data_IF_827764081609
#
_entry.id   IF_827764081609
#
_cell.length_a   1.000
_cell.length_b   1.000
_cell.length_c   1.000
_cell.angle_alpha   90.00
_cell.angle_beta   90.00
_cell.angle_gamma   90.00
#
_symmetry.space_group_name_H-M   'P 1'
#
loop_
_entity.id
_entity.type
_entity.pdbx_description
1 polymer ?
#
# COMPACT_ATOMS: atom_id res chain seq x y z
N UNK A 1 -11.96 -17.14 12.04
CA UNK A 1 -12.66 -16.48 11.98
C UNK A 1 -11.72 -15.22 10.93
N UNK A 2 -12.36 -15.09 9.61
CA UNK A 2 -11.41 -14.06 9.15
C UNK A 2 -11.54 -12.20 10.29
N UNK A 3 -10.44 -11.62 10.34
CA UNK A 3 -10.41 -10.27 10.61
C UNK A 3 -10.64 -9.02 9.54
N UNK A 4 -12.08 -8.41 9.70
CA UNK A 4 -12.60 -7.43 8.71
C UNK A 4 -12.04 -6.56 9.58
N UNK A 5 -11.07 -5.51 8.62
CA UNK A 5 -10.51 -4.20 8.92
C UNK A 5 -11.24 -3.13 8.16
N UNK A 6 -11.70 -1.87 8.57
CA UNK A 6 -12.23 -0.60 7.76
C UNK A 6 -12.13 0.15 8.30
N UNK A 7 -11.30 1.11 7.73
CA UNK A 7 -11.26 2.64 8.09
C UNK A 7 -12.88 3.39 8.76
N UNK A 8 -12.61 4.11 10.17
CA UNK A 8 -13.68 5.08 10.55
C UNK A 8 -14.69 5.73 9.33
N UNK A 9 -15.40 5.96 9.61
CA UNK A 9 -16.19 6.72 8.40
C UNK A 9 -17.34 8.00 9.46
N UNK A 10 -16.69 9.09 8.59
CA UNK A 10 -18.42 10.03 9.53
C UNK A 10 -17.16 11.03 9.74
N UNK A 11 -17.88 11.61 10.51
CA UNK A 11 -17.10 13.05 11.76
C UNK A 11 -16.87 12.93 13.12
N UNK A 12 -17.13 12.17 13.74
CA UNK A 12 -17.04 11.17 14.88
C UNK A 12 -15.48 10.54 14.92
N UNK A 13 -14.70 11.40 15.67
CA UNK A 13 -13.10 10.83 15.98
C UNK A 13 -13.28 10.03 17.33
N UNK A 14 -12.08 8.58 17.36
CA UNK A 14 -11.73 8.20 18.12
C UNK A 14 -10.40 8.40 18.59
N UNK A 15 -9.75 9.02 18.08
CA UNK A 15 -8.18 9.17 18.82
C UNK A 15 -8.13 11.08 19.39
N UNK A 16 -7.29 11.33 19.65
CA UNK A 16 -7.59 12.91 20.93
C UNK A 16 -7.69 14.00 19.61
N UNK A 17 -7.40 13.80 18.35
CA UNK A 17 -7.26 15.09 17.17
C UNK A 17 -7.44 14.62 16.18
N UNK A 18 -7.73 15.04 15.25
CA UNK A 18 -7.74 14.45 13.52
C UNK A 18 -6.57 13.95 12.84
N UNK A 19 -5.17 14.64 13.35
CA UNK A 19 -4.03 14.02 12.46
C UNK A 19 -3.61 12.81 13.04
N UNK A 20 -3.92 12.39 14.40
CA UNK A 20 -4.14 10.99 14.81
C UNK A 20 -5.26 10.33 14.00
N UNK A 21 -6.63 10.77 14.06
CA UNK A 21 -7.46 10.21 13.12
C UNK A 21 -6.83 9.71 12.26
N UNK A 22 -6.79 10.47 11.83
CA UNK A 22 -6.33 10.57 9.59
C UNK A 22 -5.20 9.24 9.82
N UNK A 23 -4.26 8.81 10.55
CA UNK A 23 -3.04 7.55 10.77
C UNK A 23 -3.61 7.04 10.82
N UNK A 24 -4.41 6.70 12.04
CA UNK A 24 -5.02 5.90 11.94
C UNK A 24 -6.41 4.73 11.36
N UNK A 25 -7.05 6.10 10.92
CA UNK A 25 -7.91 5.89 9.08
C UNK A 25 -7.43 5.24 7.92
N UNK A 26 -6.03 5.51 7.75
CA UNK A 26 -5.36 5.51 6.60
C UNK A 26 -4.90 4.16 7.00
N UNK A 27 -4.05 3.74 7.95
CA UNK A 27 -3.62 2.60 8.56
C UNK A 27 -4.64 1.44 8.10
N UNK A 28 -5.54 1.55 8.55
CA UNK A 28 -6.94 0.58 8.38
C UNK A 28 -7.60 0.86 7.19
N UNK A 29 -7.03 1.39 6.45
CA UNK A 29 -8.00 1.97 4.92
C UNK A 29 -7.11 0.45 4.05
N UNK A 30 -5.34 1.11 4.44
CA UNK A 30 -4.85 -0.04 3.91
C UNK A 30 -5.02 -1.56 4.05
N UNK A 31 -5.85 -1.88 5.05
CA UNK A 31 -6.49 -3.34 5.02
C UNK A 31 -8.06 -3.48 5.30
N UNK A 32 -8.52 -2.65 4.06
CA UNK A 32 -9.76 -2.61 3.75
C UNK A 32 -9.61 -3.91 2.48
N UNK A 33 -10.76 -4.98 2.79
CA UNK A 33 -11.06 -5.73 1.84
C UNK A 33 -11.00 -5.56 0.27
N UNK A 34 -11.60 -3.98 0.24
CA UNK A 34 -12.03 -3.65 -0.90
C UNK A 34 -10.31 -3.43 -1.46
N UNK A 35 -9.84 -2.66 -0.34
CA UNK A 35 -8.24 -2.20 -1.13
C UNK A 35 -7.28 -3.06 -1.21
N UNK A 36 -6.83 -3.93 0.13
CA UNK A 36 -5.69 -4.91 0.40
C UNK A 36 -6.20 -6.22 -0.69
N UNK A 37 -4.26 -6.62 -0.90
CA UNK A 37 -4.49 -7.90 -1.86
C UNK A 37 -4.56 -9.61 -0.56
N UNK A 38 -4.47 -9.03 0.35
CA UNK A 38 -4.66 -10.04 1.55
C UNK A 38 -4.51 -9.02 2.74
N UNK A 39 -5.55 -8.99 3.37
CA UNK A 39 -5.75 -8.13 4.42
C UNK A 39 -5.60 -8.86 5.90
N UNK A 40 -5.75 -10.51 5.54
CA UNK A 40 -5.90 -11.15 6.89
C UNK A 40 -4.25 -11.58 7.21
N UNK A 41 -4.03 -11.05 6.25
CA UNK A 41 -2.10 -11.43 6.11
C UNK A 41 -1.32 -10.45 6.71
N UNK A 42 -2.06 -8.80 6.99
CA UNK A 42 -1.96 -7.61 6.78
C UNK A 42 -0.91 -6.79 5.19
N UNK A 43 -1.27 -7.96 4.57
CA UNK A 43 -0.27 -8.01 3.25
C UNK A 43 -1.38 -7.22 2.00
N UNK A 44 -0.80 -5.93 1.65
CA UNK A 44 -1.63 -4.60 0.97
C UNK A 44 -1.54 -4.80 -0.24
N UNK A 45 0.14 -4.95 -0.82
CA UNK A 45 0.20 -5.01 -2.20
C UNK A 45 1.79 -5.61 -2.42
N UNK A 46 2.16 -5.33 -3.46
CA UNK A 46 3.68 -5.72 -3.73
C UNK A 46 4.53 -7.16 -3.76
N UNK A 47 3.42 -7.99 -3.50
CA UNK A 47 4.14 -9.60 -3.22
C UNK A 47 4.26 -10.12 -0.97
N UNK A 48 5.01 -9.20 -0.62
CA UNK A 48 4.86 -8.92 1.20
C UNK A 48 4.48 -7.93 1.88
N UNK A 49 4.49 -6.84 1.08
CA UNK A 49 4.05 -5.17 1.53
C UNK A 49 3.71 -5.64 2.51
N UNK A 50 3.63 -5.09 3.58
CA UNK A 50 2.52 -5.06 4.69
C UNK A 50 1.89 -3.71 5.44
N UNK A 51 1.20 -3.46 5.79
CA UNK A 51 0.52 -2.30 6.65
C UNK A 51 1.59 -2.08 8.25
N UNK A 52 1.70 -3.44 8.74
CA UNK A 52 2.01 -3.44 10.30
C UNK A 52 2.89 -4.90 10.46
N UNK A 53 3.85 -5.10 11.34
CA UNK A 53 4.69 -6.49 11.26
C UNK A 53 3.82 -7.73 11.39
N UNK A 54 2.78 -7.91 12.54
CA UNK A 54 2.02 -8.79 12.76
C UNK A 54 0.65 -8.00 13.66
N UNK A 55 -0.09 -9.08 14.29
CA UNK A 55 -0.99 -8.19 14.37
C UNK A 55 -1.63 -7.37 15.84
N UNK A 56 -0.51 -8.16 16.51
CA UNK A 56 -0.03 -7.38 17.87
C UNK A 56 0.47 -6.03 17.87
N UNK A 57 1.25 -6.17 16.71
CA UNK A 57 1.79 -4.53 15.77
C UNK A 57 1.09 -3.39 15.99
N UNK A 58 -0.39 -4.21 15.01
CA UNK A 58 -1.28 -3.71 14.42
C UNK A 58 -2.21 -3.34 15.11
N UNK A 59 -2.60 -3.96 16.46
CA UNK A 59 -3.08 -3.36 17.43
C UNK A 59 -2.40 -2.55 18.36
N UNK A 60 -1.47 -2.36 18.77
CA UNK A 60 -0.67 -1.67 19.66
C UNK A 60 -0.51 -0.22 18.89
N UNK A 61 -0.39 -0.26 17.25
CA UNK A 61 -0.36 0.67 16.70
C UNK A 61 -1.35 1.94 17.12
N UNK A 62 -2.71 1.26 16.69
CA UNK A 62 -4.25 1.56 16.75
C UNK A 62 -4.55 2.01 18.07
N UNK A 63 -4.07 1.33 18.89
CA UNK A 63 -3.84 1.63 20.64
C UNK A 63 -3.00 3.27 21.15
N UNK A 64 -1.72 3.13 20.41
CA UNK A 64 -0.65 4.06 20.72
C UNK A 64 -1.64 5.75 19.46
N UNK A 65 -1.94 5.22 18.73
CA UNK A 65 -2.69 6.69 18.02
C UNK A 65 -3.92 7.15 18.40
N UNK A 66 -4.72 6.24 19.14
CA UNK A 66 -6.10 7.14 19.91
C UNK A 66 -5.42 7.37 20.99
N UNK A 67 -4.31 7.82 22.17
CA UNK A 67 -3.94 7.93 22.99
C UNK A 67 -3.01 9.29 23.01
N UNK A 68 -1.88 8.81 21.62
CA UNK A 68 -0.99 9.97 21.15
C UNK A 68 -1.66 11.54 21.26
N UNK A 69 -0.97 12.13 22.19
CA UNK A 69 -1.44 13.81 22.38
C UNK A 69 -0.86 14.68 21.30
N UNK A 70 -1.30 15.69 20.59
CA UNK A 70 -0.70 17.14 19.64
C UNK A 70 0.28 17.08 19.71
N UNK A 71 1.60 17.08 21.07
CA UNK A 71 2.33 17.34 20.76
C UNK A 71 3.76 16.42 21.34
N UNK A 72 2.97 15.21 20.85
CA UNK A 72 3.84 13.48 20.79
C UNK A 72 3.94 13.04 19.36
N UNK A 73 4.82 11.93 19.05
CA UNK A 73 5.15 11.69 17.75
C UNK A 73 5.66 9.80 18.27
N UNK A 74 4.58 9.44 17.94
CA UNK A 74 4.94 7.70 17.46
C UNK A 74 6.38 7.30 16.74
N UNK A 75 7.11 6.70 16.98
CA UNK A 75 8.34 5.82 16.05
C UNK A 75 7.66 4.66 15.86
N UNK A 76 7.58 4.78 14.33
CA UNK A 76 7.05 2.80 14.06
C UNK A 76 8.33 2.22 13.06
N UNK A 77 9.66 1.51 14.00
CA UNK A 77 10.13 0.76 13.07
C UNK A 77 9.81 -0.67 12.58
N UNK A 78 9.89 -0.88 11.21
CA UNK A 78 9.74 -2.34 10.79
C UNK A 78 8.56 -2.47 11.09
N UNK A 79 6.49 -1.37 10.75
CA UNK A 79 5.61 -2.41 11.05
C UNK A 79 5.37 -2.06 12.26
N UNK A 80 6.47 -2.00 13.60
CA UNK A 80 5.85 -2.18 14.80
C UNK A 80 6.47 -0.77 15.78
N UNK A 81 5.37 -0.35 16.62
CA UNK A 81 5.50 0.90 17.56
C UNK A 81 6.57 0.55 18.36
N UNK A 82 7.67 1.35 18.83
CA UNK A 82 8.52 1.06 19.22
C UNK A 82 8.82 2.33 19.96
N UNK A 83 8.31 3.30 20.14
CA UNK A 83 8.21 4.18 21.27
C UNK A 83 7.12 5.70 20.88
N UNK A 84 7.13 6.35 21.73
CA UNK A 84 6.41 7.85 22.11
C UNK A 84 7.46 9.06 22.72
N UNK A 85 7.59 9.62 21.70
CA UNK A 85 8.52 10.95 22.29
C UNK A 85 7.64 12.00 22.91
N UNK A 86 7.68 13.15 23.34
CA UNK A 86 7.48 14.38 23.47
C UNK A 86 8.51 14.96 22.49
N UNK A 87 7.42 15.60 21.50
CA UNK A 87 7.90 16.48 20.42
C UNK A 87 7.01 18.45 20.44
N UNK A 88 6.96 18.31 19.45
CA UNK A 88 5.91 19.97 19.89
C UNK A 88 4.56 19.53 18.31
N UNK A 89 3.47 20.68 18.74
CA UNK A 89 1.88 20.98 17.53
C UNK A 89 2.65 20.87 16.43
N UNK A 90 3.59 21.07 15.63
CA UNK A 90 4.43 21.32 14.22
C UNK A 90 4.56 20.64 13.71
N UNK A 91 5.42 19.35 14.32
CA UNK A 91 6.07 17.79 14.13
C UNK A 91 5.11 16.99 13.63
N UNK A 92 5.53 16.03 12.60
CA UNK A 92 4.98 14.78 12.92
C UNK A 92 4.48 13.78 13.95
N UNK A 93 3.07 13.72 13.24
CA UNK A 93 2.43 12.49 14.56
C UNK A 93 2.84 11.04 14.56
N UNK A 94 3.82 10.90 13.38
CA UNK A 94 4.17 9.38 13.14
C UNK A 94 5.54 9.60 12.36
N UNK A 95 6.93 9.10 12.75
CA UNK A 95 7.71 8.43 12.05
C UNK A 95 7.73 6.91 11.75
N UNK A 96 7.98 6.82 10.26
CA UNK A 96 8.13 5.53 10.34
C UNK A 96 9.50 5.32 9.15
N UNK A 97 10.26 4.05 9.89
CA UNK A 97 11.36 3.49 8.99
C UNK A 97 11.03 1.80 8.80
N UNK A 98 10.88 1.90 7.73
CA UNK A 98 10.68 0.45 7.60
C UNK A 98 11.71 -0.10 6.34
N UNK A 99 11.51 -1.77 6.58
CA UNK A 99 12.80 -2.76 5.66
C UNK A 99 14.63 -2.23 5.93
N UNK A 100 14.96 -1.10 6.18
CA UNK A 100 16.12 -0.48 6.56
C UNK A 100 17.25 -1.52 6.89
N UNK A 101 18.10 -2.15 6.03
CA UNK A 101 19.49 -3.38 6.39
C UNK A 101 20.38 -2.33 6.24
N UNK A 102 22.03 -2.15 7.01
CA UNK A 102 22.85 -2.02 6.51
C UNK A 102 23.46 -2.19 4.89
N UNK A 103 24.14 -1.67 3.99
CA UNK A 103 24.14 -2.30 3.05
C UNK A 103 24.81 -3.85 2.87
N UNK A 104 25.59 -4.02 3.19
CA UNK A 104 26.23 -5.24 3.41
C UNK A 104 25.41 -6.36 3.14
N UNK A 105 24.55 -5.93 4.08
CA UNK A 105 23.19 -7.50 4.47
C UNK A 105 21.88 -6.92 4.30
N UNK A 106 21.78 -6.40 2.97
CA UNK A 106 20.20 -5.61 2.60
C UNK A 106 20.36 -6.62 0.96
N UNK A 107 19.92 -8.08 1.77
CA UNK A 107 20.24 -9.42 0.60
C UNK A 107 18.46 -9.17 0.98
N UNK A 108 17.53 -10.48 -0.02
CA UNK A 108 16.55 -11.20 0.36
C UNK A 108 16.53 -11.96 1.22
N UNK A 109 17.93 -12.59 1.42
CA UNK A 109 18.14 -14.11 2.07
C UNK A 109 18.06 -13.45 3.78
N UNK A 110 18.92 -12.18 3.64
CA UNK A 110 18.93 -12.09 5.15
C UNK A 110 17.30 -10.83 5.87
N UNK A 111 16.84 -10.45 5.17
CA UNK A 111 15.39 -9.51 4.73
C UNK A 111 14.83 -11.22 5.44
N UNK A 112 14.47 -12.26 4.69
CA UNK A 112 13.53 -13.21 4.84
C UNK A 112 14.16 -13.74 6.27
N UNK A 113 15.50 -13.89 6.25
CA UNK A 113 15.60 -14.46 8.13
C UNK A 113 15.33 -13.48 9.02
N UNK A 114 15.18 -12.49 9.19
CA UNK A 114 14.66 -11.37 9.96
C UNK A 114 13.61 -11.53 9.95
N UNK A 115 12.41 -11.20 8.79
CA UNK A 115 11.11 -11.46 9.28
C UNK A 115 10.92 -12.56 9.33
N UNK A 116 11.10 -13.74 8.95
CA UNK A 116 11.22 -15.07 9.84
C UNK A 116 11.49 -15.04 11.54
N UNK A 117 12.27 -14.61 11.57
CA UNK A 117 12.75 -13.83 13.44
C UNK A 117 11.71 -12.89 13.84
N UNK A 118 11.06 -12.64 13.03
CA UNK A 118 10.17 -11.58 13.76
C UNK A 118 10.68 -10.10 13.85
N UNK A 119 11.65 -9.70 13.42
CA UNK A 119 12.54 -8.29 13.52
C UNK A 119 12.51 -7.08 12.77
N UNK A 120 12.01 -7.74 11.03
CA UNK A 120 11.77 -6.91 10.17
C UNK A 120 10.40 -6.69 9.63
N UNK A 121 9.82 -5.85 8.63
CA UNK A 121 8.84 -6.02 7.51
C UNK A 121 8.96 -5.42 6.24
N UNK A 122 8.77 -5.86 5.37
CA UNK A 122 8.45 -5.13 3.91
C UNK A 122 7.38 -4.24 3.79
N UNK A 123 7.78 -3.09 3.77
CA UNK A 123 6.94 -1.84 4.03
C UNK A 123 6.48 -1.33 2.79
N UNK A 124 7.13 -1.88 1.76
CA UNK A 124 7.21 -1.52 -0.13
C UNK A 124 7.29 -0.23 0.02
N UNK A 125 6.16 0.53 -0.52
CA UNK A 125 5.97 1.91 -0.53
C UNK A 125 5.11 3.03 -0.30
N UNK A 126 3.88 2.40 -0.34
CA UNK A 126 3.04 2.72 0.54
C UNK A 126 2.06 2.16 1.35
N UNK A 127 2.56 0.95 1.26
CA UNK A 127 2.02 -0.07 2.04
C UNK A 127 2.16 -0.03 3.85
N UNK A 128 3.34 0.09 3.96
CA UNK A 128 3.94 0.32 5.71
C UNK A 128 3.80 1.25 5.64
N UNK A 129 3.57 2.82 4.93
CA UNK A 129 3.50 3.95 5.38
C UNK A 129 1.68 4.46 5.44
N UNK A 130 0.90 4.18 5.33
CA UNK A 130 -0.41 3.99 5.35
C UNK A 130 -0.97 5.34 4.29
N UNK A 131 -0.76 4.68 3.38
CA UNK A 131 -1.54 5.64 1.80
C UNK A 131 -1.29 5.16 0.53
N UNK A 132 -2.11 3.66 0.61
CA UNK A 132 -2.30 3.09 -0.40
C UNK A 132 -4.01 3.04 -0.82
N UNK A 133 -4.19 3.50 -1.66
CA UNK A 133 -5.34 4.02 -2.39
C UNK A 133 -6.34 2.49 -3.44
N UNK A 134 -5.73 1.28 -3.14
CA UNK A 134 -5.56 0.48 -4.20
C UNK A 134 -5.00 0.65 -5.68
N UNK A 135 -5.62 0.03 -6.72
CA UNK A 135 -5.03 0.59 -7.99
C UNK A 135 -5.03 1.63 -8.65
N UNK A 136 -5.80 2.52 -8.37
CA UNK A 136 -5.96 3.96 -8.70
C UNK A 136 -4.30 4.33 -8.34
N UNK A 137 -4.20 4.31 -7.01
CA UNK A 137 -2.80 4.79 -6.86
C UNK A 137 -1.58 4.93 -8.11
N UNK A 138 -1.89 3.92 -8.64
CA UNK A 138 -0.64 3.35 -10.02
C UNK A 138 -0.82 3.86 -11.31
N UNK A 139 -2.78 4.35 -11.18
CA UNK A 139 -3.25 3.97 -13.01
C UNK A 139 -2.69 5.62 -13.22
N UNK A 140 -2.62 6.50 -13.30
CA UNK A 140 -2.52 7.97 -13.63
C UNK A 140 -1.05 7.61 -14.04
N UNK A 141 0.37 6.90 -13.12
CA UNK A 141 1.37 6.92 -13.73
C UNK A 141 1.60 6.06 -14.74
N UNK A 142 1.03 4.60 -14.64
CA UNK A 142 0.71 3.75 -15.98
C UNK A 142 -0.01 4.61 -17.19
N UNK A 143 -0.49 5.50 -17.24
CA UNK A 143 -1.17 6.16 -17.98
C UNK A 143 -0.56 6.79 -19.01
N UNK A 144 0.37 7.99 -18.13
CA UNK A 144 0.86 8.68 -18.64
C UNK A 144 2.55 7.99 -19.50
N UNK A 145 3.21 6.81 -18.56
CA UNK A 145 4.20 5.87 -19.41
C UNK A 145 3.76 5.49 -20.61
N UNK A 146 2.56 5.22 -20.90
CA UNK A 146 2.02 4.61 -22.21
C UNK A 146 1.58 5.58 -23.16
N UNK A 147 0.98 6.81 -23.05
CA UNK A 147 1.05 8.14 -23.52
C UNK A 147 2.30 8.63 -23.95
N UNK A 148 3.09 8.53 -22.90
CA UNK A 148 4.39 9.17 -23.31
C UNK A 148 5.35 8.18 -24.82
N UNK A 149 4.75 7.18 -24.12
CA UNK A 149 5.32 5.78 -25.40
C UNK A 149 4.39 5.92 -26.72
N UNK A 150 3.51 6.34 -26.61
CA UNK A 150 2.42 6.68 -27.92
C UNK A 150 3.05 7.86 -28.50
N UNK A 151 3.47 9.02 -27.66
CA UNK A 151 4.07 10.13 -28.29
C UNK A 151 4.87 10.08 -29.09
N UNK A 152 6.30 9.39 -28.88
CA UNK A 152 7.59 8.89 -28.85
C UNK A 152 7.52 8.19 -29.99
N UNK A 153 6.13 7.12 -30.17
CA UNK A 153 6.32 5.92 -30.86
C UNK A 153 5.25 5.99 -32.29
N UNK A 154 4.32 6.23 -32.21
CA UNK A 154 2.64 5.91 -32.75
C UNK A 154 1.78 7.32 -32.74
N UNK A 155 2.68 8.77 -32.99
CA UNK A 155 2.01 10.11 -33.19
C UNK A 155 1.25 10.52 -32.26
N UNK A 156 1.17 9.97 -31.02
CA UNK A 156 0.37 10.54 -29.80
C UNK A 156 -0.68 9.24 -29.01
N UNK A 157 -1.13 8.11 -29.57
CA UNK A 157 -2.34 7.52 -29.46
C UNK A 157 -1.66 6.74 -29.84
N UNK A 158 -2.39 5.34 -28.97
CA UNK A 158 -2.22 3.42 -29.12
C UNK A 158 -3.13 3.64 -29.82
N UNK A 159 -4.37 3.74 -30.60
CA UNK A 159 -5.40 3.58 -31.57
C UNK A 159 -4.56 2.61 -32.18
N UNK A 160 -5.11 1.29 -32.73
CA UNK A 160 -4.97 0.29 -33.53
C UNK A 160 -3.46 -0.69 -32.98
N UNK A 161 -3.57 -0.12 -31.62
CA UNK A 161 -1.72 -0.72 -31.08
C UNK A 161 -2.23 -1.87 -30.09
N UNK A 162 -1.36 -2.61 -29.42
CA UNK A 162 -1.50 -3.99 -28.87
C UNK A 162 -0.76 -3.67 -27.31
N UNK A 163 -0.82 -3.63 -26.66
CA UNK A 163 0.09 -3.63 -25.16
C UNK A 163 0.22 -5.38 -25.00
N UNK A 164 0.90 -5.58 -24.67
CA UNK A 164 1.37 -7.24 -23.99
C UNK A 164 2.15 -6.95 -22.68
N UNK A 165 1.14 -6.84 -21.68
CA UNK A 165 2.59 -7.69 -20.65
C UNK A 165 1.65 -8.43 -19.50
N UNK A 166 2.66 -8.74 -18.47
CA UNK A 166 2.07 -9.70 -17.50
C UNK A 166 1.84 -8.94 -15.76
N UNK A 167 1.01 -9.83 -15.05
CA UNK A 167 0.77 -9.59 -13.81
C UNK A 167 -0.80 -8.26 -13.58
N UNK A 168 -1.57 -8.86 -13.02
CA UNK A 168 -2.50 -8.06 -12.48
C UNK A 168 -3.13 -8.15 -10.91
N UNK A 169 -1.90 -7.65 -10.31
CA UNK A 169 -1.94 -7.68 -9.16
C UNK A 169 -2.22 -6.32 -8.54
N UNK A 170 -2.00 -6.10 -7.40
CA UNK A 170 -2.82 -4.17 -6.93
C UNK A 170 -2.16 -3.46 -7.97
N UNK A 171 -0.96 -3.54 -8.18
CA UNK A 171 -0.13 -2.28 -9.00
C UNK A 171 -0.45 -2.60 -10.60
N UNK A 172 0.09 -4.00 -10.62
CA UNK A 172 -0.38 -4.46 -12.56
C UNK A 172 -1.52 -4.43 -12.75
N UNK A 173 -2.56 -4.67 -11.87
CA UNK A 173 -4.15 -4.35 -12.28
C UNK A 173 -4.72 -3.02 -13.06
N UNK A 174 -3.65 -2.25 -13.02
CA UNK A 174 -3.81 -0.85 -13.59
C UNK A 174 -3.47 -0.75 -15.13
N UNK A 175 -2.95 -1.61 -15.88
CA UNK A 175 -2.29 -1.88 -17.27
C UNK A 175 -3.55 -1.74 -17.80
N UNK A 176 -4.32 -2.77 -17.91
CA UNK A 176 -5.71 -2.81 -18.88
C UNK A 176 -6.29 -1.54 -19.03
N UNK A 177 -6.72 -0.74 -18.20
CA UNK A 177 -7.42 0.42 -17.83
C UNK A 177 -6.84 1.69 -18.37
N UNK A 178 -5.40 1.74 -18.40
CA UNK A 178 -4.08 2.91 -18.63
C UNK A 178 -4.19 2.53 -20.38
N UNK A 179 -3.86 1.39 -20.58
CA UNK A 179 -3.83 0.94 -22.17
C UNK A 179 -5.01 1.57 -22.70
N UNK A 180 -6.04 0.74 -22.39
CA UNK A 180 -7.61 1.68 -23.34
C UNK A 180 -7.58 2.91 -22.51
N UNK A 181 -7.67 3.75 -21.36
CA UNK A 181 -7.73 5.67 -21.91
C UNK A 181 -6.51 5.89 -22.82
N UNK A 182 -5.87 5.14 -23.47
CA UNK A 182 -4.86 5.77 -24.44
C UNK A 182 -5.26 4.78 -25.66
N UNK A 183 -6.48 4.54 -25.94
CA UNK A 183 -6.99 3.80 -26.58
C UNK A 183 -6.13 3.22 -27.77
N UNK A 184 -5.83 1.78 -26.83
CA UNK A 184 -4.75 0.72 -27.75
C UNK A 184 -5.71 -0.53 -27.05
N UNK A 185 -5.74 -1.52 -27.30
CA UNK A 185 -5.73 -2.90 -27.04
C UNK A 185 -4.75 -3.29 -25.65
N UNK A 186 -5.29 -3.81 -24.92
CA UNK A 186 -4.36 -4.87 -24.13
C UNK A 186 -4.25 -6.40 -24.13
N UNK A 187 -3.41 -7.39 -23.70
CA UNK A 187 -3.36 -8.57 -23.22
C UNK A 187 -2.27 -8.89 -22.33
N UNK A 188 -3.02 -8.95 -21.10
CA UNK A 188 -2.38 -9.61 -19.89
C UNK A 188 -2.43 -10.53 -19.60
N UNK A 189 -1.11 -11.50 -19.20
CA UNK A 189 -0.80 -12.22 -18.80
C UNK A 189 -0.64 -12.56 -17.88
N UNK A 190 -1.92 -13.26 -16.59
CA UNK A 190 -2.15 -13.50 -15.27
C UNK A 190 -1.91 -15.24 -15.06
N UNK A 191 -1.17 -15.51 -13.62
CA UNK A 191 -1.40 -17.40 -14.00
C UNK A 191 -2.21 -17.44 -12.25
N UNK A 192 -2.64 -15.97 -11.73
CA UNK A 192 -3.73 -16.71 -10.74
C UNK A 192 -5.09 -16.30 -11.17
N UNK A 193 -6.04 -16.79 -11.28
CA UNK A 193 -7.44 -16.54 -11.76
C UNK A 193 -8.11 -15.50 -10.82
N UNK A 194 -8.02 -15.54 -9.62
CA UNK A 194 -8.76 -14.92 -8.84
C UNK A 194 -7.97 -13.40 -8.48
N UNK A 195 -7.01 -13.11 -9.49
CA UNK A 195 -6.59 -11.65 -9.76
C UNK A 195 -6.89 -11.26 -10.82
N UNK A 196 -7.45 -11.85 -11.32
CA UNK A 196 -8.51 -11.36 -12.88
C UNK A 196 -9.66 -10.95 -12.62
N UNK A 197 -10.26 -12.12 -11.76
CA UNK A 197 -12.07 -12.06 -11.20
C UNK A 197 -11.62 -10.88 -10.21
N UNK A 198 -10.86 -9.98 -9.77
CA UNK A 198 -10.88 -9.46 -8.36
C UNK A 198 -11.13 -7.75 -9.71
N UNK A 199 -10.23 -7.87 -11.09
CA UNK A 199 -9.89 -6.87 -11.47
C UNK A 199 -11.27 -6.41 -12.51
N UNK A 200 -11.65 -7.47 -13.16
CA UNK A 200 -13.01 -7.61 -13.22
C UNK A 200 -14.39 -7.03 -12.59
N UNK A 201 -14.27 -7.37 -11.20
CA UNK A 201 -14.80 -6.73 -10.58
C UNK A 201 -14.93 -4.97 -10.24
N UNK A 202 -13.67 -4.94 -9.85
CA UNK A 202 -13.48 -3.14 -9.72
C UNK A 202 -13.29 -2.72 -11.19
N UNK A 203 -13.76 -3.15 -12.21
CA UNK A 203 -13.78 -2.32 -13.63
C UNK A 203 -12.59 -2.23 -14.23
N UNK A 204 -11.02 -2.51 -13.99
CA UNK A 204 -9.76 -2.43 -14.43
C UNK A 204 -9.51 -3.46 -15.49
N UNK A 205 -10.25 -4.36 -15.96
CA UNK A 205 -10.13 -5.20 -16.72
C UNK A 205 -11.08 -4.89 -18.08
#
# INVERSE_FOLDING_TARGET
>A
MKRIVRAPRGSEISCKGWVQEAAMRMLMNNLDPEVAEKPDELIVYGGSGKAARNWACFERIVSSLKALEGDETLLVQSGKPVGIFKTHEGAPRVLIANAHIVPAWATWENFRRYEAMGLTMYGQMTAGSWIYIGTQGILQGTYETFAAAARKHFGGSLRGRFVLSGGLGGMGGAQPLAATMNEGVFLGVEVDPARIERRLQTGYL
#
